data_IF_058040813877
#
_entry.id   IF_058040813877
#
_cell.length_a   1.000
_cell.length_b   1.000
_cell.length_c   1.000
_cell.angle_alpha   90.00
_cell.angle_beta   90.00
_cell.angle_gamma   90.00
#
_symmetry.space_group_name_H-M   'P 1'
#
loop_
_entity.id
_entity.type
_entity.pdbx_description
1 polymer ?
#
# COMPACT_ATOMS: atom_id res chain seq x y z
N UNK A 1 22.24 -1.75 -4.43
CA UNK A 1 21.82 -3.27 -3.18
C UNK A 1 21.07 -3.65 -4.74
N UNK A 2 21.84 -5.20 -4.80
CA UNK A 2 20.88 -6.32 -5.43
C UNK A 2 19.77 -6.51 -4.97
N UNK A 3 18.44 -5.98 -5.46
CA UNK A 3 17.14 -5.89 -4.54
C UNK A 3 16.35 -7.61 -5.27
N UNK A 4 16.96 -8.14 -6.38
CA UNK A 4 16.76 -9.61 -7.14
C UNK A 4 15.30 -9.31 -7.58
N UNK A 5 14.64 -7.91 -7.69
CA UNK A 5 13.36 -7.89 -8.42
C UNK A 5 12.94 -7.40 -9.87
N UNK A 6 14.49 -7.81 -10.58
CA UNK A 6 14.67 -7.64 -11.65
C UNK A 6 13.26 -8.44 -12.61
N UNK A 7 12.69 -8.07 -13.21
CA UNK A 7 11.57 -8.85 -14.11
C UNK A 7 10.17 -9.34 -13.07
N UNK A 8 10.59 -8.86 -11.89
CA UNK A 8 9.10 -9.28 -11.01
C UNK A 8 7.61 -8.54 -11.25
N UNK A 9 6.99 -9.07 -11.15
CA UNK A 9 5.47 -8.25 -11.55
C UNK A 9 5.03 -8.09 -10.37
N UNK A 10 4.65 -6.54 -10.14
CA UNK A 10 4.38 -5.38 -9.16
C UNK A 10 3.34 -5.45 -9.06
N UNK A 11 1.94 -5.47 -8.09
CA UNK A 11 0.38 -4.84 -8.39
C UNK A 11 0.21 -4.24 -7.31
N UNK A 12 -0.30 -2.80 -7.64
CA UNK A 12 0.12 -1.52 -6.53
C UNK A 12 -1.95 -1.11 -6.70
N UNK A 13 -2.49 -0.95 -5.50
CA UNK A 13 -3.79 -0.46 -5.82
C UNK A 13 -3.61 0.85 -5.04
N UNK A 14 -4.53 1.87 -5.42
CA UNK A 14 -4.07 3.46 -5.40
C UNK A 14 -3.25 3.99 -5.82
N UNK A 15 -2.54 3.68 -6.89
CA UNK A 15 -1.24 4.33 -7.50
C UNK A 15 -1.23 5.44 -7.78
N UNK A 16 -2.49 6.27 -7.86
CA UNK A 16 -2.62 7.44 -9.02
C UNK A 16 -2.02 8.51 -8.51
N UNK A 17 -1.61 8.63 -7.39
CA UNK A 17 -0.71 10.02 -6.66
C UNK A 17 -0.02 9.68 -5.40
N UNK A 18 0.50 10.27 -4.80
CA UNK A 18 1.00 10.24 -3.54
C UNK A 18 1.95 8.79 -3.20
N UNK A 19 1.89 8.73 -1.83
CA UNK A 19 2.69 6.98 -1.83
C UNK A 19 2.51 5.92 -2.71
N UNK A 20 1.16 5.71 -3.58
CA UNK A 20 0.89 4.90 -4.21
C UNK A 20 1.83 5.18 -5.49
N UNK A 21 2.05 6.45 -6.21
CA UNK A 21 2.52 6.80 -7.45
C UNK A 21 4.32 6.85 -7.09
N UNK A 22 4.57 7.12 -5.79
CA UNK A 22 5.95 7.26 -5.13
C UNK A 22 6.30 5.95 -5.31
N UNK A 23 5.64 4.83 -4.75
CA UNK A 23 6.01 3.63 -4.64
C UNK A 23 5.83 2.53 -6.02
N UNK A 24 5.26 3.19 -7.22
CA UNK A 24 5.79 2.58 -8.72
C UNK A 24 7.06 2.92 -9.05
N UNK A 25 7.05 4.45 -8.84
CA UNK A 25 8.55 5.13 -9.27
C UNK A 25 9.54 4.00 -8.71
N UNK A 26 9.48 3.71 -7.35
CA UNK A 26 10.62 3.18 -6.79
C UNK A 26 10.57 1.47 -7.15
N UNK A 27 9.83 0.98 -7.66
CA UNK A 27 9.84 0.11 -8.09
C UNK A 27 10.08 -0.03 -9.99
N UNK A 28 9.79 0.86 -10.32
CA UNK A 28 10.09 0.92 -11.53
C UNK A 28 11.82 0.99 -12.05
N UNK A 29 12.59 1.93 -10.88
CA UNK A 29 14.15 1.72 -10.80
C UNK A 29 14.69 0.94 -10.90
N UNK A 30 13.64 -0.59 -10.65
CA UNK A 30 14.13 -1.93 -10.17
C UNK A 30 13.91 -3.42 -11.68
N UNK A 31 14.07 -2.30 -12.46
CA UNK A 31 13.10 -3.12 -13.91
C UNK A 31 12.38 -4.48 -13.40
N UNK A 32 11.30 -3.75 -12.88
CA UNK A 32 9.69 -4.42 -12.56
C UNK A 32 8.92 -4.19 -14.12
N UNK A 33 7.90 -5.11 -13.71
CA UNK A 33 7.11 -5.11 -14.51
C UNK A 33 5.39 -4.48 -13.25
N UNK A 34 5.22 -3.65 -14.17
CA UNK A 34 4.10 -2.96 -12.76
C UNK A 34 2.76 -2.77 -13.66
N UNK A 35 1.60 -3.33 -12.82
CA UNK A 35 0.22 -3.11 -12.96
C UNK A 35 -0.05 -2.19 -11.65
N UNK A 36 -0.53 -1.13 -12.47
CA UNK A 36 -1.29 0.02 -11.78
C UNK A 36 -2.96 0.33 -11.53
N UNK A 37 -3.40 0.18 -10.07
CA UNK A 37 -4.79 0.01 -9.75
C UNK A 37 -5.62 1.79 -9.33
N UNK A 38 -6.71 2.18 -10.10
CA UNK A 38 -7.34 3.15 -9.45
C UNK A 38 -8.51 2.84 -9.14
N UNK A 39 -9.21 3.14 -8.47
CA UNK A 39 -10.89 3.32 -8.47
C UNK A 39 -11.73 4.39 -9.68
N UNK A 40 -11.08 5.63 -9.65
CA UNK A 40 -11.50 6.81 -10.70
C UNK A 40 -10.88 7.51 -11.64
N UNK A 41 -9.34 7.74 -10.92
CA UNK A 41 -8.79 8.69 -11.62
C UNK A 41 -7.46 7.93 -12.20
N UNK A 42 -8.12 7.76 -13.59
CA UNK A 42 -7.64 7.13 -15.07
C UNK A 42 -6.37 7.92 -14.88
N UNK A 43 -6.64 9.01 -15.29
CA UNK A 43 -6.03 10.08 -16.05
C UNK A 43 -4.34 9.92 -14.99
N UNK A 44 -4.88 10.40 -13.76
CA UNK A 44 -4.19 10.39 -13.00
C UNK A 44 -2.77 9.35 -13.10
N UNK A 45 -3.31 8.15 -12.95
CA UNK A 45 -3.07 6.60 -12.93
C UNK A 45 -2.55 6.57 -14.67
N UNK A 46 -2.67 7.01 -15.37
CA UNK A 46 -1.68 7.00 -16.67
C UNK A 46 -0.55 7.85 -16.44
N UNK A 47 -0.66 9.19 -16.22
CA UNK A 47 0.35 9.37 -15.31
C UNK A 47 1.47 9.32 -14.91
N UNK A 48 0.97 8.38 -13.73
CA UNK A 48 1.89 7.83 -13.16
C UNK A 48 2.73 6.38 -13.95
N UNK A 49 1.76 6.12 -14.76
CA UNK A 49 2.30 4.84 -15.81
C UNK A 49 3.70 5.56 -16.80
N UNK A 50 2.93 6.71 -17.66
CA UNK A 50 3.82 7.41 -18.35
C UNK A 50 5.20 8.03 -17.62
N UNK A 51 5.32 8.24 -16.36
CA UNK A 51 6.75 8.37 -15.45
C UNK A 51 7.17 6.97 -15.18
N UNK A 52 6.82 5.92 -15.13
CA UNK A 52 7.23 4.96 -14.80
C UNK A 52 7.78 4.50 -15.92
N UNK A 53 7.31 4.25 -17.20
CA UNK A 53 7.48 4.17 -18.50
C UNK A 53 8.92 4.69 -18.72
N UNK A 54 8.89 6.14 -18.51
CA UNK A 54 10.46 6.72 -18.46
C UNK A 54 11.72 6.34 -18.01
N UNK A 55 11.36 5.46 -16.67
CA UNK A 55 12.10 4.91 -16.16
C UNK A 55 12.42 2.75 -16.49
N UNK A 56 11.52 2.98 -17.77
CA UNK A 56 12.01 1.96 -18.49
C UNK A 56 11.13 0.58 -18.42
N UNK A 57 10.38 0.73 -16.88
CA UNK A 57 9.40 -0.11 -16.92
C UNK A 57 8.27 -0.21 -17.49
N UNK A 58 7.84 -1.51 -17.92
CA UNK A 58 6.86 -2.34 -18.63
C UNK A 58 5.25 -1.85 -17.50
N UNK A 59 4.29 -1.11 -18.06
CA UNK A 59 3.19 -0.74 -17.27
C UNK A 59 2.08 -1.08 -18.08
N UNK A 60 1.29 -1.33 -16.85
CA UNK A 60 -0.88 -2.18 -17.52
C UNK A 60 -1.05 -0.81 -16.62
N UNK A 61 -2.11 0.00 -16.88
CA UNK A 61 -3.12 0.40 -15.84
C UNK A 61 -4.73 -0.08 -15.70
N UNK A 62 -5.41 0.05 -14.99
CA UNK A 62 -6.48 -0.74 -14.78
C UNK A 62 -7.36 -0.33 -13.80
N UNK A 63 -8.73 0.13 -14.33
CA UNK A 63 -9.60 0.79 -13.13
C UNK A 63 -10.34 -0.44 -12.50
N UNK A 64 -9.80 -0.05 -11.05
CA UNK A 64 -10.52 -1.53 -9.89
C UNK A 64 -10.87 -0.94 -8.98
N UNK A 65 -11.91 -1.43 -8.40
CA UNK A 65 -12.27 -1.00 -6.97
C UNK A 65 -12.19 -2.03 -6.07
N UNK A 66 -11.26 -1.90 -5.22
CA UNK A 66 -10.87 -2.66 -4.22
C UNK A 66 -11.75 -3.68 -3.47
N UNK A 67 -13.02 -2.85 -3.50
CA UNK A 67 -13.87 -3.56 -2.38
C UNK A 67 -15.16 -4.38 -3.44
N UNK A 68 -14.65 -4.76 -4.85
CA UNK A 68 -15.57 -5.35 -5.71
C UNK A 68 -14.49 -6.41 -5.89
N UNK A 69 -14.94 -7.34 -5.19
CA UNK A 69 -14.35 -9.13 -6.08
C UNK A 69 -13.73 -9.73 -7.07
N UNK A 70 -15.05 -9.53 -7.93
CA UNK A 70 -15.18 -9.67 -9.24
C UNK A 70 -13.50 -8.33 -10.16
N UNK A 71 -13.94 -7.48 -10.04
CA UNK A 71 -13.04 -6.49 -10.49
C UNK A 71 -11.41 -6.63 -10.12
N UNK A 72 -11.22 -7.20 -8.91
CA UNK A 72 -10.00 -7.67 -8.35
C UNK A 72 -9.81 -8.41 -9.47
N UNK A 73 -10.54 -9.33 -9.31
CA UNK A 73 -10.21 -10.85 -9.97
C UNK A 73 -10.00 -10.56 -11.54
N UNK A 74 -10.76 -9.49 -11.80
CA UNK A 74 -10.58 -9.59 -13.28
C UNK A 74 -8.69 -8.64 -13.61
N UNK A 75 -8.75 -8.11 -12.23
CA UNK A 75 -7.57 -7.50 -12.22
C UNK A 75 -6.16 -8.05 -12.23
N UNK A 76 -6.41 -9.39 -11.68
CA UNK A 76 -5.18 -10.05 -11.44
C UNK A 76 -5.34 -11.11 -12.96
N UNK A 77 -6.28 -11.26 -13.26
CA UNK A 77 -6.44 -12.10 -14.43
C UNK A 77 -5.67 -11.24 -15.69
N UNK A 78 -5.80 -9.99 -15.67
CA UNK A 78 -5.19 -9.13 -16.88
C UNK A 78 -4.15 -8.93 -16.10
N UNK A 79 -3.27 -9.10 -15.22
CA UNK A 79 -1.81 -9.04 -14.59
C UNK A 79 -1.42 -10.40 -15.73
N UNK A 80 -2.01 -11.49 -14.89
CA UNK A 80 -1.56 -12.69 -15.96
C UNK A 80 -1.44 -13.14 -17.06
N UNK A 81 -2.47 -12.36 -17.67
CA UNK A 81 -2.42 -12.50 -19.24
C UNK A 81 -1.21 -11.99 -19.82
N UNK A 82 -0.94 -10.75 -19.39
CA UNK A 82 0.40 -9.69 -19.68
C UNK A 82 1.58 -9.78 -19.28
N UNK A 83 1.50 -10.13 -18.03
CA UNK A 83 2.77 -10.42 -17.58
C UNK A 83 3.40 -11.89 -16.69
N UNK A 84 2.12 -12.79 -17.03
CA UNK A 84 2.35 -13.96 -16.44
C UNK A 84 1.79 -14.52 -14.89
N UNK A 85 1.56 -13.37 -14.52
CA UNK A 85 1.24 -13.07 -12.82
C UNK A 85 1.44 -12.06 -11.96
N UNK A 86 1.02 -12.51 -10.43
CA UNK A 86 1.61 -11.10 -9.63
C UNK A 86 2.79 -11.62 -8.70
N UNK A 87 3.78 -11.04 -8.73
CA UNK A 87 4.91 -11.39 -7.43
C UNK A 87 4.88 -10.74 -6.39
N UNK A 88 4.11 -9.75 -6.59
CA UNK A 88 4.35 -8.29 -5.89
C UNK A 88 3.12 -7.88 -5.31
N UNK A 89 2.61 -7.85 -4.40
CA UNK A 89 1.22 -6.96 -4.25
C UNK A 89 1.16 -5.85 -3.22
N UNK A 90 1.31 -4.45 -3.67
CA UNK A 90 1.22 -3.47 -2.34
C UNK A 90 -0.39 -2.80 -2.17
N UNK A 91 -0.74 -3.63 -1.21
CA UNK A 91 -2.42 -2.91 -0.41
C UNK A 91 -1.81 -1.78 -0.39
N UNK A 92 -1.84 -0.56 -1.22
CA UNK A 92 -1.96 1.05 -0.96
C UNK A 92 -3.59 1.39 -0.96
N UNK A 93 -4.63 1.18 -0.91
CA UNK A 93 -5.66 1.55 -1.25
C UNK A 93 -6.01 2.06 -0.23
N UNK A 94 -6.83 2.82 -0.12
CA UNK A 94 -7.01 3.51 1.35
C UNK A 94 -8.81 4.69 1.56
N UNK A 95 -9.38 4.24 2.25
CA UNK A 95 -10.56 5.35 2.28
C UNK A 95 -10.27 5.90 3.61
N UNK A 96 -10.03 7.45 3.80
CA UNK A 96 -9.98 8.03 5.27
C UNK A 96 -11.42 8.33 5.75
N UNK A 97 -11.79 8.02 6.89
CA UNK A 97 -12.91 8.29 7.48
C UNK A 97 -12.59 9.42 8.37
N UNK A 98 -13.47 10.20 8.37
CA UNK A 98 -13.21 12.18 9.15
C UNK A 98 -13.95 12.43 10.80
N UNK A 99 -13.62 13.03 10.73
CA UNK A 99 -14.50 13.65 12.36
C UNK A 99 -14.65 13.11 13.27
N UNK A 100 -15.22 13.83 14.19
CA UNK A 100 -15.37 13.01 16.12
C UNK A 100 -15.88 11.55 15.64
N UNK A 101 -15.90 10.37 16.26
CA UNK A 101 -16.90 9.18 16.43
C UNK A 101 -18.27 9.27 15.99
N UNK A 102 -18.76 10.10 17.06
CA UNK A 102 -20.22 10.71 17.02
C UNK A 102 -20.97 11.19 15.90
N UNK A 103 -20.01 11.52 15.09
CA UNK A 103 -20.56 12.39 13.90
C UNK A 103 -20.49 11.51 12.39
N UNK A 104 -19.95 10.48 12.91
CA UNK A 104 -20.01 9.31 11.66
C UNK A 104 -20.76 8.62 11.72
N UNK A 105 -21.37 8.12 10.50
CA UNK A 105 -22.27 7.49 10.31
C UNK A 105 -21.91 5.66 10.31
N UNK A 106 -23.15 5.06 9.71
CA UNK A 106 -23.02 3.63 9.95
C UNK A 106 -21.89 3.26 8.50
N UNK A 107 -22.37 3.86 7.43
CA UNK A 107 -22.34 3.83 6.20
C UNK A 107 -20.34 4.44 6.34
N UNK A 108 -20.42 5.65 6.91
CA UNK A 108 -18.57 5.62 6.99
C UNK A 108 -17.76 4.70 7.61
N UNK A 109 -18.66 3.81 8.58
CA UNK A 109 -17.43 2.54 9.33
C UNK A 109 -17.41 1.93 7.94
N UNK A 110 -18.56 1.34 7.52
CA UNK A 110 -18.57 0.37 6.70
C UNK A 110 -17.65 0.90 5.25
N UNK A 111 -17.49 1.31 4.82
CA UNK A 111 -16.67 1.98 3.63
C UNK A 111 -15.30 2.14 3.94
N UNK A 112 -14.64 2.55 5.24
CA UNK A 112 -13.65 1.92 5.74
C UNK A 112 -13.04 1.14 6.22
N UNK A 113 -14.07 -0.03 6.38
CA UNK A 113 -13.89 -2.05 6.65
C UNK A 113 -13.74 -2.06 4.98
N UNK A 114 -14.83 -1.71 4.40
CA UNK A 114 -14.79 -2.50 2.99
C UNK A 114 -13.03 -1.40 2.58
N UNK A 115 -12.77 -0.75 2.12
CA UNK A 115 -11.85 -0.32 1.41
C UNK A 115 -10.24 -0.51 1.86
N UNK A 116 -10.24 -0.56 3.08
CA UNK A 116 -8.85 -0.91 4.30
C UNK A 116 -8.54 -2.55 4.54
N UNK A 117 -9.62 -3.23 4.84
CA UNK A 117 -9.63 -4.85 4.90
C UNK A 117 -10.44 -5.92 3.98
N UNK A 118 -11.38 -5.33 3.55
CA UNK A 118 -11.83 -6.51 2.52
C UNK A 118 -11.06 -5.94 1.11
N UNK A 119 -10.85 -4.91 0.65
CA UNK A 119 -9.95 -4.76 -0.14
C UNK A 119 -8.16 -5.72 0.07
N UNK A 120 -7.56 -5.42 0.82
CA UNK A 120 -6.36 -6.24 1.17
C UNK A 120 -6.89 -7.47 1.01
N UNK A 121 -8.10 -8.40 1.59
CA UNK A 121 -8.23 -9.51 1.69
C UNK A 121 -8.60 -10.05 0.37
N UNK A 122 -9.21 -9.16 -0.34
CA UNK A 122 -9.57 -9.54 -1.49
C UNK A 122 -8.70 -10.64 -2.81
N UNK A 123 -7.54 -8.80 -2.62
CA UNK A 123 -6.55 -8.74 -3.31
C UNK A 123 -5.60 -9.92 -2.91
N UNK A 124 -5.54 -9.73 -1.68
CA UNK A 124 -4.33 -11.16 -1.13
C UNK A 124 -4.41 -12.70 -1.52
N UNK A 125 -6.27 -12.94 -1.26
CA UNK A 125 -6.91 -14.01 -1.84
C UNK A 125 -6.85 -14.30 -3.46
N UNK A 126 -7.20 -13.44 -4.54
CA UNK A 126 -6.56 -13.70 -5.56
C UNK A 126 -5.29 -13.58 -6.05
N UNK A 127 -3.93 -13.26 -5.34
CA UNK A 127 -2.59 -13.05 -6.03
C UNK A 127 -2.11 -14.53 -5.01
N UNK A 128 -2.86 -15.07 -3.45
CA UNK A 128 -1.85 -15.91 -3.49
C UNK A 128 -1.83 -17.19 -4.36
N UNK A 129 -2.58 -17.39 -5.01
CA UNK A 129 -2.58 -18.83 -5.62
C UNK A 129 -0.96 -19.10 -6.60
N UNK A 130 -0.70 -17.60 -7.34
CA UNK A 130 -0.43 -17.84 -8.15
C UNK A 130 1.37 -17.59 -7.47
N UNK A 131 1.17 -16.95 -5.99
CA UNK A 131 2.14 -16.84 -5.82
C UNK A 131 2.74 -18.50 -4.88
N UNK A 132 1.86 -19.25 -4.35
CA UNK A 132 2.00 -20.56 -4.21
C UNK A 132 2.63 -21.37 -4.93
N UNK A 133 1.78 -21.52 -5.98
CA UNK A 133 2.49 -22.53 -7.09
C UNK A 133 3.82 -22.05 -7.68
N UNK A 134 4.13 -20.70 -7.88
CA UNK A 134 6.20 -19.99 -7.98
C UNK A 134 6.45 -20.46 -7.00
N UNK A 135 6.16 -20.73 -5.76
CA UNK A 135 6.71 -20.95 -4.20
C UNK A 135 7.75 -19.15 -3.82
N UNK A 136 7.13 -18.43 -4.22
CA UNK A 136 7.68 -17.30 -4.41
C UNK A 136 6.37 -15.91 -4.12
N UNK A 137 6.71 -14.82 -3.16
CA UNK A 137 5.89 -13.58 -3.26
C UNK A 137 6.13 -12.68 -1.88
N UNK A 138 5.59 -11.75 -2.14
CA UNK A 138 5.62 -10.34 -1.46
C UNK A 138 3.92 -10.17 -1.29
N UNK A 139 3.88 -9.68 -0.36
CA UNK A 139 2.45 -8.84 -0.09
C UNK A 139 3.12 -7.48 1.17
N UNK A 140 2.76 -6.37 1.10
CA UNK A 140 2.60 -5.48 1.82
C UNK A 140 1.57 -4.06 1.75
N UNK A 141 1.18 -4.27 3.35
CA UNK A 141 -0.23 -4.13 3.27
C UNK A 141 0.38 -2.50 4.27
N UNK A 142 -0.74 -1.81 4.05
CA UNK A 142 -0.76 -0.24 4.57
C UNK A 142 -1.19 0.31 6.08
N UNK A 143 -0.56 -0.14 7.13
CA UNK A 143 -1.38 0.21 8.41
C UNK A 143 -1.44 1.96 8.50
N UNK A 144 -0.69 2.22 9.87
CA UNK A 144 -0.60 4.17 9.88
C UNK A 144 -0.72 4.05 11.56
N UNK A 145 -0.17 5.06 11.60
CA UNK A 145 0.09 5.33 12.71
C UNK A 145 -0.99 5.82 14.01
N UNK A 146 -2.01 5.78 13.29
CA UNK A 146 -3.33 5.73 14.17
C UNK A 146 -3.54 4.40 14.89
N UNK A 147 -3.14 3.09 14.62
CA UNK A 147 -3.16 2.05 14.96
C UNK A 147 -2.61 1.96 16.35
N UNK A 148 -1.48 2.45 16.69
CA UNK A 148 -0.39 2.49 17.84
C UNK A 148 -0.39 3.44 18.73
N UNK A 149 -0.85 4.89 18.02
CA UNK A 149 -1.10 6.01 18.75
C UNK A 149 -2.66 6.27 18.93
N UNK A 150 -3.79 5.85 18.69
CA UNK A 150 -4.97 5.64 18.90
C UNK A 150 -5.53 6.73 17.98
N UNK A 151 -5.40 7.39 17.08
CA UNK A 151 -5.83 8.10 16.44
C UNK A 151 -7.24 8.10 15.56
N UNK A 152 -8.35 7.66 16.48
CA UNK A 152 -9.71 8.16 16.21
C UNK A 152 -9.94 6.61 16.17
N UNK A 153 -11.00 6.09 17.04
CA UNK A 153 -11.86 4.77 17.20
C UNK A 153 -11.65 4.11 15.54
N UNK A 154 -12.40 4.52 14.57
CA UNK A 154 -12.30 4.09 13.16
C UNK A 154 -11.39 3.55 12.87
N UNK A 155 -10.70 5.09 12.43
CA UNK A 155 -9.43 4.47 11.91
C UNK A 155 -8.09 3.54 12.68
N UNK A 156 -8.14 3.64 14.07
CA UNK A 156 -7.76 2.80 14.99
C UNK A 156 -7.98 1.30 14.70
N UNK A 157 -9.17 1.21 14.09
CA UNK A 157 -9.54 -0.44 14.29
C UNK A 157 -9.43 -0.60 12.94
N UNK A 158 -9.62 -0.04 12.09
CA UNK A 158 -9.10 -0.64 10.75
C UNK A 158 -7.51 -0.87 10.45
N UNK A 159 -6.59 0.10 11.37
CA UNK A 159 -5.30 0.03 10.78
C UNK A 159 -4.83 -0.99 11.35
N UNK A 160 -5.21 -1.25 13.20
CA UNK A 160 -4.83 -2.26 13.68
C UNK A 160 -5.11 -3.63 13.16
N UNK A 161 -6.82 -3.71 12.85
CA UNK A 161 -7.01 -4.74 11.54
C UNK A 161 -5.88 -5.49 10.42
N UNK A 162 -5.71 -4.62 9.66
CA UNK A 162 -4.68 -4.92 8.77
C UNK A 162 -3.22 -5.43 9.44
N UNK A 163 -2.97 -5.03 10.77
CA UNK A 163 -1.76 -5.35 11.54
C UNK A 163 -1.89 -7.28 11.65
N UNK A 164 -3.07 -7.23 12.05
CA UNK A 164 -3.29 -8.85 12.33
C UNK A 164 -3.41 -9.33 11.43
N UNK A 165 -4.62 -8.87 9.88
CA UNK A 165 -4.55 -9.45 9.21
C UNK A 165 -3.11 -10.21 8.12
N UNK A 166 -1.95 -8.82 8.47
CA UNK A 166 -0.62 -9.37 7.96
C UNK A 166 0.33 -10.18 8.52
N UNK A 167 -0.34 -10.48 9.86
CA UNK A 167 0.39 -11.50 10.49
C UNK A 167 -0.17 -12.68 10.30
N UNK A 168 -1.46 -13.20 10.43
CA UNK A 168 -1.90 -14.21 10.21
C UNK A 168 -1.68 -14.69 8.42
N UNK A 169 -1.81 -13.78 7.60
CA UNK A 169 -1.46 -14.48 6.30
C UNK A 169 0.35 -14.86 6.66
N UNK A 170 1.49 -14.00 7.62
CA UNK A 170 2.31 -14.36 6.97
C UNK A 170 2.82 -15.48 7.77
N UNK A 171 1.83 -15.89 8.74
CA UNK A 171 2.24 -17.11 9.51
C UNK A 171 1.58 -18.49 8.24
N UNK A 172 0.29 -18.21 7.97
CA UNK A 172 -0.24 -19.06 7.01
C UNK A 172 0.52 -19.84 5.74
N UNK A 173 1.35 -18.72 5.29
CA UNK A 173 1.45 -18.64 3.79
C UNK A 173 3.57 -18.56 3.99
N UNK A 174 4.06 -18.38 5.13
CA UNK A 174 5.54 -18.42 5.07
C UNK A 174 6.06 -19.69 4.65
N UNK A 175 5.74 -20.63 4.84
CA UNK A 175 6.12 -22.03 4.40
C UNK A 175 6.03 -22.51 2.66
N UNK A 176 5.35 -21.34 1.91
CA UNK A 176 5.57 -21.45 0.43
C UNK A 176 6.06 -20.09 -0.26
N UNK A 177 6.77 -19.95 0.66
CA UNK A 177 8.29 -18.62 0.48
C UNK A 177 7.42 -17.11 0.13
N UNK A 178 6.63 -16.86 0.82
CA UNK A 178 5.46 -16.11 0.94
C UNK A 178 6.14 -14.92 2.17
N UNK A 179 6.28 -13.44 1.96
CA UNK A 179 6.19 -12.85 3.01
C UNK A 179 5.31 -12.07 3.09
N UNK A 180 4.70 -11.41 4.13
CA UNK A 180 3.88 -10.72 4.17
C UNK A 180 4.08 -9.56 5.38
N UNK A 181 4.12 -8.49 5.17
CA UNK A 181 4.52 -6.99 6.43
C UNK A 181 3.60 -6.10 6.11
N UNK A 182 3.90 -5.10 6.70
CA UNK A 182 3.01 -3.92 6.91
C UNK A 182 4.32 -2.96 7.34
N UNK A 183 3.49 -1.88 6.61
CA UNK A 183 3.82 -0.46 6.52
C UNK A 183 2.81 0.37 7.48
N UNK A 184 3.64 0.86 8.36
CA UNK A 184 3.06 2.14 9.37
C UNK A 184 3.27 4.25 9.28
N UNK A 185 2.95 4.36 8.44
CA UNK A 185 4.08 5.95 7.68
C UNK A 185 3.03 6.52 8.72
N UNK A 186 4.42 7.91 9.17
CA UNK A 186 3.60 9.14 10.10
C UNK A 186 3.34 10.17 9.50
N UNK A 187 3.30 11.16 9.28
CA UNK A 187 2.78 12.11 8.59
C UNK A 187 3.75 12.25 7.38
N UNK A 188 3.26 11.99 6.38
CA UNK A 188 3.77 12.03 5.09
C UNK A 188 3.32 13.13 4.58
N UNK A 189 4.10 14.09 3.30
CA UNK A 189 3.64 14.96 2.50
C UNK A 189 2.76 14.13 1.50
N UNK A 190 1.46 14.51 1.34
CA UNK A 190 0.70 14.00 0.14
C UNK A 190 -0.38 15.26 -0.58
N UNK A 191 -0.12 15.06 -1.54
CA UNK A 191 -1.68 15.83 -2.36
C UNK A 191 -3.22 15.75 -1.79
N UNK A 192 -4.09 16.56 -1.39
CA UNK A 192 -5.24 16.59 -0.97
C UNK A 192 -6.39 16.68 -2.29
N UNK A 193 -7.22 16.08 -1.85
CA UNK A 193 -8.67 16.63 -2.79
C UNK A 193 -8.93 18.10 -2.41
N UNK A 194 -9.24 18.75 -2.88
CA UNK A 194 -9.45 20.71 -2.65
C UNK A 194 -10.83 20.24 -1.52
N UNK A 195 -10.56 21.23 -0.08
CA UNK A 195 -11.55 20.74 0.51
C UNK A 195 -11.71 19.66 1.69
N UNK A 196 -10.31 18.69 1.71
CA UNK A 196 -10.15 18.10 2.39
C UNK A 196 -8.71 18.89 3.40
N UNK A 197 -8.17 19.53 3.09
CA UNK A 197 -7.05 20.74 3.76
C UNK A 197 -7.42 21.02 5.01
N UNK A 198 -6.29 19.68 5.73
CA UNK A 198 -6.63 20.84 7.03
C UNK A 198 -6.01 22.55 7.27
N UNK A 199 -6.20 23.03 8.03
CA UNK A 199 -5.32 23.99 8.09
C UNK A 199 -3.94 23.66 9.02
N UNK A 200 -4.03 22.55 9.98
CA UNK A 200 -2.53 21.81 10.63
C UNK A 200 -2.26 21.55 9.44
N UNK A 201 -2.38 21.24 7.90
CA UNK A 201 -1.76 20.56 6.84
C UNK A 201 -0.79 21.47 6.16
N UNK A 202 -1.36 22.72 5.88
CA UNK A 202 -0.72 23.89 5.65
C UNK A 202 0.18 24.32 6.68
N UNK A 203 0.50 24.85 7.92
CA UNK A 203 1.58 24.84 9.44
C UNK A 203 1.56 23.79 10.02
N UNK A 204 2.68 23.54 10.07
CA UNK A 204 3.20 23.23 11.44
C UNK A 204 2.51 21.33 11.73
N UNK A 205 1.85 20.86 10.93
CA UNK A 205 1.37 19.24 11.45
C UNK A 205 2.43 18.33 11.71
N UNK A 206 3.57 18.31 11.61
CA UNK A 206 4.63 17.40 12.45
C UNK A 206 5.43 18.80 14.21
N UNK A 207 4.72 17.72 15.08
CA UNK A 207 5.31 18.56 16.16
C UNK A 207 6.61 18.62 16.42
N UNK A 208 6.64 19.57 17.03
CA UNK A 208 8.19 20.07 17.22
C UNK A 208 9.09 19.26 18.28
N UNK A 209 8.00 18.43 18.76
CA UNK A 209 8.82 17.21 19.71
C UNK A 209 9.34 16.23 18.42
N UNK A 210 8.72 16.21 17.53
CA UNK A 210 8.84 14.64 17.10
C UNK A 210 10.59 14.87 16.51
N UNK A 211 11.25 14.19 16.69
CA UNK A 211 12.62 13.94 16.92
C UNK A 211 13.34 14.06 15.37
N UNK A 212 12.53 13.80 13.87
CA UNK A 212 12.45 14.55 12.77
C UNK A 212 11.53 15.45 12.43
N UNK A 213 11.75 16.46 12.65
CA UNK A 213 10.72 17.40 12.80
C UNK A 213 10.17 18.30 11.05
N UNK A 214 9.93 17.18 10.61
CA UNK A 214 9.23 17.21 8.91
C UNK A 214 8.36 16.41 8.86
N UNK A 215 7.83 16.67 7.55
CA UNK A 215 7.33 15.54 6.68
C UNK A 215 7.96 14.36 6.23
N UNK A 216 7.72 13.29 6.22
CA UNK A 216 8.30 12.16 5.39
C UNK A 216 7.50 12.51 3.73
N UNK A 217 9.15 12.21 3.04
CA UNK A 217 8.58 11.92 1.31
C UNK A 217 7.77 10.90 0.99
N UNK A 218 7.24 10.83 -0.16
CA UNK A 218 6.52 9.63 -0.57
C UNK A 218 7.00 8.92 -0.81
N UNK A 219 8.73 9.35 -1.58
CA UNK A 219 10.16 8.26 -1.90
C UNK A 219 10.63 7.95 -0.43
N UNK A 220 10.39 8.45 0.40
CA UNK A 220 11.23 7.39 1.48
C UNK A 220 10.07 5.93 1.91
N UNK A 221 9.11 6.34 1.68
CA UNK A 221 8.31 4.90 2.07
C UNK A 221 8.07 3.66 0.66
N UNK A 222 8.45 4.38 -0.55
CA UNK A 222 8.31 3.76 -1.75
C UNK A 222 9.77 2.93 -1.91
N UNK A 223 10.58 3.58 -1.25
CA UNK A 223 12.24 2.60 -1.16
C UNK A 223 12.23 1.85 -0.15
N UNK A 224 11.69 2.03 1.77
CA UNK A 224 11.44 1.16 2.13
C UNK A 224 10.20 -0.10 2.10
N UNK A 225 9.34 0.00 1.01
CA UNK A 225 8.46 -0.59 0.17
C UNK A 225 9.09 -1.87 -0.75
N UNK A 226 10.02 -1.69 -1.31
CA UNK A 226 11.44 -1.82 -2.02
C UNK A 226 12.07 -3.09 -1.44
N UNK A 227 12.67 -2.15 -0.32
CA UNK A 227 13.00 -3.25 0.25
C UNK A 227 13.11 -4.25 0.86
N UNK A 228 11.28 -4.11 1.67
CA UNK A 228 10.97 -5.17 2.23
C UNK A 228 10.26 -6.09 1.12
N UNK A 229 10.38 -5.90 -0.18
CA UNK A 229 9.61 -6.45 -1.05
C UNK A 229 11.38 -7.65 -1.69
N UNK A 230 12.22 -7.16 -1.69
CA UNK A 230 13.42 -7.19 -2.04
C UNK A 230 14.05 -9.41 -1.28
N UNK A 231 14.80 -9.92 -2.45
CA UNK A 231 16.01 -10.67 -1.55
C UNK A 231 16.29 -10.76 -0.17
N UNK A 232 16.69 -9.59 -0.09
CA UNK A 232 17.50 -9.49 1.21
C UNK A 232 16.50 -9.28 2.65
N UNK A 233 15.17 -9.08 2.31
CA UNK A 233 14.51 -9.11 3.06
C UNK A 233 13.56 -10.22 3.13
N UNK A 234 13.98 -11.18 2.67
CA UNK A 234 13.31 -12.44 2.30
C UNK A 234 13.12 -13.61 3.70
N UNK A 235 13.54 -13.41 4.88
CA UNK A 235 13.34 -13.66 6.58
C UNK A 235 12.74 -12.76 7.24
N UNK A 236 11.89 -11.59 6.60
CA UNK A 236 11.68 -10.45 7.17
C UNK A 236 10.04 -11.32 6.55
N UNK A 237 8.67 -11.43 7.60
CA UNK A 237 7.23 -11.22 7.69
C UNK A 237 6.48 -11.28 8.97
N UNK A 238 5.53 -10.79 9.12
CA UNK A 238 4.57 -10.54 9.85
C UNK A 238 5.35 -9.68 10.49
N UNK A 239 5.79 -8.44 9.92
CA UNK A 239 6.05 -7.41 10.68
C UNK A 239 5.35 -5.97 10.46
N UNK A 240 5.60 -5.25 11.33
CA UNK A 240 4.99 -3.52 10.86
C UNK A 240 6.19 -2.58 10.99
N UNK A 241 6.60 -2.20 10.21
CA UNK A 241 7.35 -1.36 10.03
C UNK A 241 6.80 -0.09 9.87
N UNK A 242 7.31 1.20 11.00
CA UNK A 242 7.36 2.60 10.86
C UNK A 242 8.45 3.11 10.33
N UNK A 243 7.54 4.13 9.52
CA UNK A 243 8.50 5.30 8.93
C UNK A 243 7.54 6.34 9.62
N UNK A 244 7.75 7.45 10.57
CA UNK A 244 7.03 8.39 11.11
C UNK A 244 8.15 8.97 11.46
N UNK A 245 9.44 9.25 11.54
CA UNK A 245 9.97 10.31 11.62
C UNK A 245 10.40 10.49 13.70
N UNK A 246 10.32 9.14 13.72
CA UNK A 246 10.32 9.07 15.79
C UNK A 246 9.17 9.11 16.26
N UNK A 247 7.75 9.84 15.13
CA UNK A 247 6.81 10.36 16.18
C UNK A 247 6.27 9.48 17.45
N UNK A 248 6.57 8.51 17.38
CA UNK A 248 6.39 6.80 18.40
C UNK A 248 7.32 6.30 17.91
N UNK A 249 7.46 4.97 19.35
CA UNK A 249 8.47 4.13 19.30
C UNK A 249 7.30 2.88 19.58
N UNK A 250 7.67 1.51 18.76
CA UNK A 250 7.25 0.36 19.72
C UNK A 250 7.99 -0.36 19.41
#
# INVERSE_FOLDING_TARGET
MKTGLSGKVVLITGASRNIGRATALAFAEEDTRIVLTTRRSKESLDATAAACAELGAKVTTLLCDVTDEDQVGSTVEAAKREFGGVDILVNNATQRVQGPFLKQSPEDWRGAMAVNLDGPYYTSRAVLPGMIESGWGRIINYSGGSAFRGGGATKAAVKLGVVGFTRGLAREFGKNGITVNSIAPGTIEVERDPGLEREADLKGAVDASTPIPRFGRPGEVGALVVYIASDQAAYITGQTFHINGGDYFQ
#
